data_IF_185368456476
#
_entry.id   IF_185368456476
#
_cell.length_a   1.000
_cell.length_b   1.000
_cell.length_c   1.000
_cell.angle_alpha   90.00
_cell.angle_beta   90.00
_cell.angle_gamma   90.00
#
_symmetry.space_group_name_H-M   'P 1'
#
loop_
_entity.id
_entity.type
_entity.pdbx_description
1 polymer ?
#
# COMPACT_ATOMS: atom_id res chain seq x y z
N UNK A 1 -10.44 -52.51 -23.81
CA UNK A 1 -11.91 -52.22 -22.57
C UNK A 1 -11.15 -51.13 -22.90
N UNK A 2 -11.65 -50.07 -23.01
CA UNK A 2 -11.85 -48.60 -22.08
C UNK A 2 -12.81 -48.58 -20.95
N UNK A 3 -11.59 -48.07 -19.91
CA UNK A 3 -12.96 -48.27 -18.47
C UNK A 3 -13.54 -46.71 -18.67
N UNK A 4 -14.52 -46.38 -19.36
CA UNK A 4 -15.46 -45.38 -19.09
C UNK A 4 -15.73 -45.52 -17.13
N UNK A 5 -14.86 -44.91 -16.75
CA UNK A 5 -15.82 -44.73 -15.57
C UNK A 5 -16.26 -42.98 -15.35
N UNK A 6 -17.89 -43.26 -15.18
CA UNK A 6 -18.15 -42.44 -14.63
C UNK A 6 -17.94 -41.71 -13.67
N UNK A 7 -17.72 -40.48 -13.45
CA UNK A 7 -17.51 -39.38 -12.26
C UNK A 7 -18.51 -39.64 -11.45
N UNK A 8 -19.02 -40.46 -10.17
CA UNK A 8 -20.46 -40.30 -9.91
C UNK A 8 -19.31 -38.59 -8.50
N UNK A 9 -19.95 -37.59 -9.09
CA UNK A 9 -20.15 -36.13 -8.30
C UNK A 9 -20.55 -36.68 -6.82
N UNK A 10 -19.63 -36.73 -6.20
CA UNK A 10 -20.48 -36.84 -4.62
C UNK A 10 -20.44 -35.09 -4.48
N UNK A 11 -21.88 -35.15 -3.49
CA UNK A 11 -21.82 -33.67 -3.25
C UNK A 11 -22.02 -33.83 -2.13
N UNK A 12 -20.78 -33.28 -1.31
CA UNK A 12 -20.50 -33.13 0.64
C UNK A 12 -21.13 -31.43 0.55
N UNK A 13 -22.06 -31.04 1.31
CA UNK A 13 -22.48 -30.03 2.03
C UNK A 13 -21.43 -29.88 3.11
N UNK A 14 -20.54 -29.76 2.86
CA UNK A 14 -19.65 -29.10 3.98
C UNK A 14 -19.93 -27.68 4.46
N UNK A 15 -20.79 -27.21 4.94
CA UNK A 15 -20.85 -25.88 5.22
C UNK A 15 -19.88 -24.73 6.39
N UNK A 16 -18.82 -25.81 6.88
CA UNK A 16 -18.51 -25.36 8.55
C UNK A 16 -16.74 -24.95 7.99
N UNK A 17 -16.29 -24.07 8.03
CA UNK A 17 -15.22 -23.67 8.29
C UNK A 17 -14.44 -23.87 9.85
N UNK A 18 -13.55 -24.41 9.96
CA UNK A 18 -13.28 -23.77 11.18
C UNK A 18 -13.30 -22.35 12.16
N UNK A 19 -14.24 -22.17 13.00
CA UNK A 19 -14.00 -20.98 13.97
C UNK A 19 -12.98 -20.23 14.05
N UNK A 20 -12.70 -19.08 14.09
CA UNK A 20 -10.99 -18.80 14.60
C UNK A 20 -11.06 -18.80 15.49
N UNK A 21 -9.92 -19.16 16.06
CA UNK A 21 -9.70 -19.47 17.49
C UNK A 21 -9.74 -17.58 18.79
N UNK A 22 -9.57 -17.80 20.04
CA UNK A 22 -9.42 -16.69 20.22
C UNK A 22 -8.27 -16.04 20.44
N UNK A 23 -8.04 -14.94 20.04
CA UNK A 23 -6.60 -14.03 19.31
C UNK A 23 -5.68 -14.25 18.47
N UNK A 24 -6.21 -15.40 17.44
CA UNK A 24 -5.80 -15.53 16.43
C UNK A 24 -5.92 -14.46 15.65
N UNK A 25 -3.88 -14.01 15.03
CA UNK A 25 -4.19 -12.96 14.11
C UNK A 25 -4.17 -13.43 12.61
N UNK A 26 -5.00 -13.23 11.99
CA UNK A 26 -5.68 -13.75 10.73
C UNK A 26 -4.77 -13.22 9.88
N UNK A 27 -4.44 -13.90 8.81
CA UNK A 27 -3.32 -13.99 7.44
C UNK A 27 -4.32 -12.74 6.93
N UNK A 28 -3.33 -11.67 6.13
CA UNK A 28 -3.74 -10.81 5.17
C UNK A 28 -4.28 -9.78 5.11
N UNK A 29 -4.21 -8.79 6.41
CA UNK A 29 -3.77 -7.64 6.61
C UNK A 29 -5.21 -7.23 5.52
N UNK A 30 -4.95 -6.06 5.31
CA UNK A 30 -6.17 -5.41 4.54
C UNK A 30 -6.52 -6.08 3.14
N UNK A 31 -5.96 -7.27 2.95
CA UNK A 31 -6.68 -8.19 1.46
C UNK A 31 -7.83 -8.91 2.23
N UNK A 32 -7.58 -8.94 3.59
CA UNK A 32 -8.29 -10.08 4.66
C UNK A 32 -9.89 -9.41 4.35
N UNK A 33 -9.74 -7.98 4.28
CA UNK A 33 -11.18 -7.35 3.69
C UNK A 33 -11.71 -7.18 2.88
N UNK A 34 -10.58 -6.81 1.43
CA UNK A 34 -10.66 -6.70 0.70
C UNK A 34 -11.41 -8.48 -0.08
N UNK A 35 -10.81 -8.88 0.15
CA UNK A 35 -11.32 -10.77 -0.24
C UNK A 35 -12.59 -10.67 0.19
N UNK A 36 -12.61 -10.60 1.67
CA UNK A 36 -14.09 -10.73 2.92
C UNK A 36 -15.08 -9.76 1.49
N UNK A 37 -15.00 -8.93 1.50
CA UNK A 37 -15.66 -7.56 0.45
C UNK A 37 -16.40 -8.02 -0.73
N UNK A 38 -15.31 -8.74 -1.74
CA UNK A 38 -15.33 -8.89 -3.17
C UNK A 38 -16.55 -10.87 -2.45
N UNK A 39 -15.58 -11.47 -2.07
CA UNK A 39 -15.73 -12.86 -2.03
C UNK A 39 -15.78 -13.15 -0.56
N UNK A 40 -16.53 -13.88 0.17
CA UNK A 40 -16.16 -14.50 1.72
C UNK A 40 -15.34 -15.57 1.17
N UNK A 41 -15.96 -16.36 -0.14
CA UNK A 41 -15.27 -17.83 0.05
C UNK A 41 -14.01 -17.89 -0.83
N UNK A 42 -13.57 -16.80 -1.41
CA UNK A 42 -12.68 -16.52 -2.19
C UNK A 42 -11.89 -16.06 -0.70
N UNK A 43 -11.41 -15.23 0.21
CA UNK A 43 -11.17 -14.92 1.56
C UNK A 43 -10.70 -16.25 1.81
N UNK A 44 -11.47 -17.20 2.01
CA UNK A 44 -12.06 -18.59 2.73
C UNK A 44 -10.58 -19.52 2.26
N UNK A 45 -10.72 -19.48 0.77
CA UNK A 45 -9.72 -20.20 -0.06
C UNK A 45 -8.66 -19.57 0.16
N UNK A 46 -8.32 -18.56 -0.15
CA UNK A 46 -6.58 -17.69 -0.77
C UNK A 46 -5.79 -17.66 1.10
N UNK A 47 -6.76 -17.08 2.25
CA UNK A 47 -5.89 -16.79 3.56
C UNK A 47 -6.01 -18.03 4.58
N UNK A 48 -7.50 -18.98 4.34
CA UNK A 48 -7.11 -20.08 5.65
C UNK A 48 -6.99 -20.97 4.72
N UNK A 49 -7.38 -21.75 3.60
CA UNK A 49 -6.63 -22.97 2.69
C UNK A 49 -5.46 -23.00 1.77
N UNK A 50 -4.57 -21.68 1.87
CA UNK A 50 -3.61 -21.33 0.92
C UNK A 50 -3.76 -21.96 -0.22
N UNK A 51 -5.05 -21.33 -1.10
CA UNK A 51 -5.00 -21.44 -2.57
C UNK A 51 -4.74 -20.16 -3.10
N UNK A 52 -4.10 -20.48 -3.85
CA UNK A 52 -3.13 -19.26 -5.16
C UNK A 52 -3.25 -19.68 -6.02
N UNK A 53 -3.30 -18.74 -6.95
CA UNK A 53 -3.73 -18.78 -8.13
C UNK A 53 -2.22 -18.54 -8.54
N UNK A 54 -2.25 -19.84 -9.97
CA UNK A 54 -0.49 -20.23 -10.39
C UNK A 54 -0.44 -18.69 -11.33
N UNK A 55 0.91 -18.27 -10.69
CA UNK A 55 1.45 -17.53 -11.50
C UNK A 55 2.21 -17.44 -12.89
N UNK A 56 1.32 -17.48 -14.09
CA UNK A 56 1.97 -17.30 -15.42
C UNK A 56 3.46 -16.91 -15.17
N UNK A 57 4.15 -17.60 -15.84
CA UNK A 57 5.75 -17.62 -16.16
C UNK A 57 5.76 -16.23 -16.95
N UNK A 58 6.26 -14.50 -16.58
CA UNK A 58 6.60 -13.55 -17.71
C UNK A 58 7.85 -13.48 -17.71
N UNK A 59 8.58 -12.65 -18.71
CA UNK A 59 9.78 -12.24 -18.80
C UNK A 59 9.85 -11.21 -17.90
N UNK A 60 11.05 -11.22 -17.18
CA UNK A 60 11.55 -9.93 -16.11
C UNK A 60 10.99 -10.08 -14.66
N UNK A 61 10.84 -9.32 -14.21
CA UNK A 61 10.67 -8.71 -12.93
C UNK A 61 8.84 -8.84 -12.77
N UNK A 62 8.35 -9.47 -12.00
CA UNK A 62 6.67 -9.35 -11.91
C UNK A 62 6.26 -8.26 -11.31
N UNK A 63 5.06 -7.58 -11.46
CA UNK A 63 4.48 -6.54 -11.30
C UNK A 63 4.52 -6.56 -9.48
N UNK A 64 4.28 -7.47 -8.73
CA UNK A 64 4.23 -7.93 -7.08
C UNK A 64 5.72 -7.82 -6.69
N UNK A 65 6.75 -8.18 -7.39
CA UNK A 65 7.93 -7.79 -6.75
C UNK A 65 8.77 -6.96 -6.61
N UNK A 66 8.13 -6.15 -8.26
CA UNK A 66 8.96 -4.79 -8.33
C UNK A 66 7.54 -4.08 -7.22
N UNK A 67 6.65 -3.99 -7.26
CA UNK A 67 6.02 -2.99 -5.88
C UNK A 67 7.19 -3.32 -4.68
N UNK A 68 7.64 -4.44 -4.43
CA UNK A 68 8.13 -4.64 -2.75
C UNK A 68 9.47 -4.03 -3.34
N UNK A 69 10.76 -4.26 -4.22
CA UNK A 69 11.77 -3.61 -4.58
C UNK A 69 11.62 -1.78 -4.09
N UNK A 70 10.45 -1.48 -4.85
CA UNK A 70 10.12 0.12 -4.73
C UNK A 70 9.85 0.49 -3.04
N UNK A 71 8.85 -0.16 -2.42
CA UNK A 71 9.08 -0.18 -1.13
C UNK A 71 10.25 -0.19 -0.28
N UNK A 72 10.93 -1.24 -0.32
CA UNK A 72 12.71 -1.22 0.15
C UNK A 72 13.18 -0.28 0.05
N UNK A 73 13.00 0.31 -1.62
CA UNK A 73 14.49 1.39 -1.58
C UNK A 73 14.02 2.76 -1.07
N UNK A 74 12.05 2.96 -0.79
CA UNK A 74 11.57 3.93 -0.03
C UNK A 74 12.06 3.79 1.04
N UNK A 75 11.86 2.77 1.66
CA UNK A 75 11.69 2.66 3.21
C UNK A 75 13.33 2.68 3.48
N UNK A 76 14.52 2.58 2.52
CA UNK A 76 16.01 2.88 3.26
C UNK A 76 16.20 4.19 2.99
N UNK A 77 15.50 4.89 2.17
CA UNK A 77 15.67 6.25 1.99
C UNK A 77 14.99 7.17 3.04
N UNK A 78 13.89 6.61 3.67
CA UNK A 78 12.93 7.30 4.25
C UNK A 78 13.63 7.04 5.87
N UNK A 79 14.05 5.96 6.10
CA UNK A 79 14.29 5.22 7.13
C UNK A 79 15.63 5.86 7.88
N UNK A 80 16.64 6.73 7.07
CA UNK A 80 17.95 7.18 7.34
C UNK A 80 17.56 8.78 6.95
N UNK A 81 16.59 9.46 6.31
CA UNK A 81 16.74 10.70 5.80
C UNK A 81 15.63 11.33 7.36
N UNK A 82 14.68 10.65 7.39
CA UNK A 82 13.60 11.01 8.54
C UNK A 82 13.13 12.29 8.40
N UNK A 83 13.58 13.26 7.53
CA UNK A 83 13.24 14.70 7.79
C UNK A 83 13.04 14.88 6.55
N UNK A 84 12.29 15.83 5.45
CA UNK A 84 12.38 16.57 4.63
C UNK A 84 13.07 17.68 4.34
N UNK A 85 13.70 18.23 5.42
CA UNK A 85 14.54 19.19 5.84
C UNK A 85 15.84 18.47 5.18
N UNK A 86 16.16 17.33 5.10
CA UNK A 86 17.18 16.31 5.09
C UNK A 86 17.78 16.10 3.32
N UNK A 87 16.17 15.98 3.02
CA UNK A 87 15.67 15.66 1.81
C UNK A 87 16.41 17.06 0.88
N UNK A 88 16.00 18.02 1.43
CA UNK A 88 15.90 19.51 0.84
C UNK A 88 17.36 19.81 0.58
N UNK A 89 18.10 19.74 1.59
CA UNK A 89 19.73 20.05 2.04
C UNK A 89 20.55 19.04 0.96
N UNK A 90 20.01 18.27 0.40
CA UNK A 90 20.90 17.58 -0.47
C UNK A 90 20.98 17.87 -2.22
N UNK A 91 21.59 18.40 -2.71
CA UNK A 91 22.03 18.38 -3.90
C UNK A 91 21.92 17.57 -5.12
N UNK A 92 21.24 17.79 -6.14
CA UNK A 92 20.51 16.92 -7.28
C UNK A 92 21.59 15.92 -7.37
N UNK A 93 22.77 15.87 -7.67
CA UNK A 93 24.07 14.72 -7.42
C UNK A 93 23.57 14.33 -6.01
N UNK A 94 23.82 14.64 -5.69
CA UNK A 94 23.77 13.82 -3.86
C UNK A 94 22.54 12.77 -3.97
N UNK A 95 21.48 13.30 -3.80
CA UNK A 95 19.85 12.58 -4.19
C UNK A 95 19.97 11.93 -5.01
N UNK A 96 20.59 11.62 -6.49
CA UNK A 96 20.90 11.00 -7.40
C UNK A 96 21.71 9.50 -6.75
N UNK A 97 22.89 9.84 -6.06
CA UNK A 97 23.80 8.83 -5.54
C UNK A 97 23.24 8.19 -4.20
N UNK A 98 22.61 9.20 -3.65
CA UNK A 98 21.71 8.17 -2.50
C UNK A 98 20.71 7.15 -2.94
N UNK A 99 19.83 7.81 -3.60
CA UNK A 99 18.80 7.01 -4.03
C UNK A 99 20.09 5.76 -5.20
N UNK A 100 20.36 5.89 -6.14
CA UNK A 100 21.16 4.94 -6.68
C UNK A 100 21.82 3.90 -5.47
N UNK A 101 22.78 4.29 -4.86
CA UNK A 101 22.98 3.24 -3.60
C UNK A 101 21.91 2.81 -3.02
N UNK A 102 20.79 3.14 -2.24
CA UNK A 102 19.53 2.36 -1.83
C UNK A 102 19.02 0.94 -2.98
N UNK A 103 19.02 1.77 -4.16
CA UNK A 103 18.69 0.62 -5.50
C UNK A 103 19.24 -0.10 -5.88
N UNK A 104 20.29 -0.11 -5.81
CA UNK A 104 21.34 -0.99 -5.55
C UNK A 104 21.79 -2.47 -4.85
N UNK A 105 21.62 -1.91 -3.52
CA UNK A 105 22.08 -2.58 -1.94
C UNK A 105 20.46 -3.50 -1.68
N UNK A 106 19.26 -2.97 -2.90
CA UNK A 106 18.04 -3.93 -2.41
C UNK A 106 18.17 -4.61 -4.01
N UNK A 107 18.87 -4.57 -4.98
CA UNK A 107 18.73 -5.41 -5.98
C UNK A 107 20.10 -6.64 -5.88
N UNK A 108 21.06 -6.21 -4.82
CA UNK A 108 22.41 -6.71 -4.69
C UNK A 108 22.16 -8.50 -4.44
N UNK A 109 21.05 -8.38 -3.52
CA UNK A 109 20.54 -10.59 -3.31
C UNK A 109 19.78 -10.92 -4.84
N UNK A 110 19.30 -10.38 -5.51
CA UNK A 110 19.08 -10.93 -7.08
C UNK A 110 19.89 -11.00 -8.19
N UNK A 111 20.86 -9.80 -8.12
CA UNK A 111 22.16 -9.58 -9.08
C UNK A 111 22.98 -11.19 -8.81
N UNK A 112 23.16 -11.65 -7.75
CA UNK A 112 23.84 -12.71 -6.75
C UNK A 112 23.56 -14.18 -7.99
N UNK A 113 22.40 -13.99 -7.97
CA UNK A 113 21.51 -15.33 -8.68
C UNK A 113 21.34 -15.30 -9.95
N UNK A 114 21.65 -14.29 -10.64
CA UNK A 114 20.62 -13.60 -12.07
C UNK A 114 21.90 -14.15 -12.98
N UNK A 115 21.75 -14.93 -14.34
CA UNK A 115 22.18 -15.16 -14.92
C UNK A 115 22.80 -13.90 -16.29
N UNK A 116 23.03 -14.21 -17.05
CA UNK A 116 23.17 -13.07 -18.22
C UNK A 116 22.22 -11.90 -18.57
N UNK A 117 20.65 -12.79 -18.69
CA UNK A 117 19.79 -12.39 -18.94
C UNK A 117 18.99 -11.31 -18.25
N UNK A 118 19.31 -12.28 -17.03
CA UNK A 118 18.67 -11.59 -15.26
C UNK A 118 19.26 -10.50 -15.39
N UNK A 119 20.80 -10.39 -15.35
CA UNK A 119 21.96 -8.79 -15.23
C UNK A 119 21.22 -8.05 -16.26
N UNK A 120 20.85 -8.01 -17.44
CA UNK A 120 20.30 -7.02 -18.11
C UNK A 120 19.41 -6.70 -17.87
N UNK A 121 17.91 -7.64 -17.46
CA UNK A 121 16.61 -7.22 -16.64
C UNK A 121 16.75 -6.45 -15.97
N UNK A 122 17.72 -6.69 -14.52
CA UNK A 122 18.42 -6.28 -13.64
C UNK A 122 18.77 -4.58 -13.62
N UNK A 123 19.30 -4.52 -14.86
CA UNK A 123 19.84 -2.80 -15.11
C UNK A 123 18.68 -2.25 -15.61
N UNK A 124 17.71 -2.82 -16.51
CA UNK A 124 16.84 -1.61 -16.83
C UNK A 124 15.95 -1.57 -15.21
N UNK A 125 15.51 -2.65 -14.69
CA UNK A 125 15.05 -2.49 -13.34
C UNK A 125 15.58 -1.34 -12.57
N UNK A 126 16.79 -1.27 -12.38
CA UNK A 126 17.91 -0.41 -11.39
C UNK A 126 17.73 1.28 -12.38
N UNK A 127 17.44 1.36 -13.18
CA UNK A 127 17.05 2.65 -14.05
C UNK A 127 15.29 3.07 -13.76
N UNK A 128 15.07 2.10 -13.90
CA UNK A 128 13.70 2.46 -13.57
C UNK A 128 13.12 3.06 -11.85
N UNK A 129 13.56 1.83 -11.50
CA UNK A 129 13.62 2.63 -9.74
C UNK A 129 14.32 3.94 -9.07
N UNK A 130 15.25 4.19 -9.96
CA UNK A 130 16.35 5.07 -9.81
C UNK A 130 15.28 6.66 -10.11
N UNK A 131 14.78 6.46 -10.92
CA UNK A 131 14.26 7.77 -12.05
C UNK A 131 12.80 7.48 -11.07
N UNK A 132 11.94 6.75 -10.85
CA UNK A 132 10.58 6.98 -10.28
C UNK A 132 10.35 7.61 -8.67
N UNK A 133 11.79 6.64 -8.45
CA UNK A 133 11.64 6.93 -6.55
C UNK A 133 12.75 8.42 -6.65
N UNK A 134 13.42 9.11 -7.60
CA UNK A 134 13.90 10.54 -7.61
C UNK A 134 12.41 11.25 -7.80
N UNK A 135 11.78 10.54 -8.84
CA UNK A 135 10.42 11.50 -8.99
C UNK A 135 9.45 12.07 -7.86
N UNK A 136 9.51 10.54 -7.41
CA UNK A 136 8.54 10.66 -5.58
C UNK A 136 9.14 11.73 -5.20
N UNK A 137 10.71 11.38 -5.08
CA UNK A 137 11.13 12.40 -3.96
C UNK A 137 11.30 14.13 -4.43
N UNK A 138 11.27 14.48 -5.25
CA UNK A 138 10.47 15.77 -6.09
C UNK A 138 9.48 16.03 -5.60
N UNK A 139 8.23 15.29 -5.68
CA UNK A 139 7.27 15.42 -5.15
C UNK A 139 6.97 15.82 -3.54
N UNK A 140 8.24 14.86 -3.20
CA UNK A 140 7.72 15.00 -1.66
C UNK A 140 8.63 16.38 -1.43
N UNK A 141 9.92 16.62 -2.30
CA UNK A 141 10.24 18.37 -1.30
C UNK A 141 9.42 19.44 -1.94
N UNK A 142 8.61 19.15 -2.83
CA UNK A 142 7.44 20.38 -2.88
C UNK A 142 6.38 20.43 -1.72
N UNK A 143 5.91 19.40 -0.91
CA UNK A 143 5.26 19.16 0.54
C UNK A 143 5.46 20.16 0.99
N UNK A 144 4.44 20.78 2.11
CA UNK A 144 4.58 21.54 3.39
C UNK A 144 5.46 20.49 4.48
N UNK A 145 6.23 21.12 5.41
CA UNK A 145 7.36 20.37 5.90
C UNK A 145 6.82 19.32 6.55
N UNK A 146 7.53 17.98 6.98
CA UNK A 146 6.85 16.98 7.50
C UNK A 146 8.36 16.24 8.33
N UNK A 147 8.34 15.29 9.22
CA UNK A 147 9.11 14.17 9.95
C UNK A 147 8.26 13.13 9.55
N UNK A 148 9.20 11.75 8.95
CA UNK A 148 8.40 10.44 8.57
C UNK A 148 8.39 10.14 10.17
N UNK A 149 7.34 9.43 10.83
CA UNK A 149 7.38 8.95 11.84
C UNK A 149 7.29 7.11 11.99
N UNK A 150 7.04 6.83 10.78
CA UNK A 150 6.92 5.48 10.40
C UNK A 150 6.92 5.33 8.89
N UNK A 151 7.82 3.75 8.95
CA UNK A 151 8.35 3.28 7.98
C UNK A 151 8.10 1.80 8.01
N UNK A 152 7.11 1.09 6.61
CA UNK A 152 6.79 -0.26 6.65
C UNK A 152 6.59 -0.85 8.48
N UNK A 153 6.10 -0.04 9.78
CA UNK A 153 5.65 -0.20 10.69
C UNK A 153 4.71 -1.29 10.57
N UNK A 154 4.87 -2.71 11.42
CA UNK A 154 3.87 -3.69 11.43
C UNK A 154 3.13 -3.12 12.95
N UNK A 155 1.62 -3.19 12.40
CA UNK A 155 0.55 -3.15 13.58
C UNK A 155 -0.35 -4.38 13.59
N UNK A 156 -0.42 -4.75 14.35
CA UNK A 156 -1.87 -5.50 14.80
C UNK A 156 -3.26 -4.86 15.46
N UNK A 157 -4.35 -5.11 14.86
CA UNK A 157 -5.51 -4.15 15.11
C UNK A 157 -6.81 -4.99 14.91
N UNK A 158 -7.65 -5.05 15.07
CA UNK A 158 -9.22 -5.07 15.82
C UNK A 158 -9.68 -5.03 14.68
N UNK A 159 -10.76 -5.88 13.83
CA UNK A 159 -11.77 -5.17 12.92
C UNK A 159 -13.13 -6.07 13.18
N UNK A 160 -13.79 -5.99 13.68
CA UNK A 160 -15.40 -6.92 14.22
C UNK A 160 -14.82 -7.80 14.94
N UNK A 161 -14.19 -7.93 15.90
CA UNK A 161 -13.55 -9.05 16.92
C UNK A 161 -12.16 -9.84 16.31
N UNK A 162 -12.25 -9.40 15.02
CA UNK A 162 -11.00 -10.14 14.62
C UNK A 162 -9.45 -9.44 14.50
N UNK A 163 -8.49 -10.43 14.81
CA UNK A 163 -7.18 -9.61 15.10
C UNK A 163 -6.67 -9.85 13.45
N UNK A 164 -5.77 -8.64 12.81
CA UNK A 164 -4.86 -8.77 11.56
C UNK A 164 -3.94 -7.94 11.85
N UNK A 165 -2.63 -8.90 11.41
CA UNK A 165 -1.47 -7.76 11.19
C UNK A 165 -1.67 -6.86 9.99
N UNK A 166 -1.09 -5.73 9.81
CA UNK A 166 -1.05 -4.84 8.79
C UNK A 166 0.46 -4.32 9.09
N UNK A 167 1.17 -3.38 7.72
CA UNK A 167 1.92 -2.91 7.75
C UNK A 167 1.78 -1.41 7.19
N UNK A 168 2.07 -0.41 7.99
CA UNK A 168 2.25 0.71 7.37
C UNK A 168 2.98 1.52 6.43
N UNK A 169 3.20 1.34 5.23
CA UNK A 169 3.91 1.78 4.51
C UNK A 169 5.10 3.05 4.93
N UNK A 170 4.23 4.18 5.29
CA UNK A 170 4.97 5.52 5.83
C UNK A 170 3.57 6.08 6.02
N UNK A 171 3.93 7.01 7.28
CA UNK A 171 3.08 8.00 8.50
C UNK A 171 4.15 9.21 8.64
N UNK A 172 3.73 10.43 8.36
CA UNK A 172 4.98 11.47 8.38
C UNK A 172 4.13 12.29 9.28
N UNK A 173 4.85 12.86 9.72
CA UNK A 173 4.23 14.03 11.21
C UNK A 173 4.04 15.20 10.31
N UNK A 174 3.19 15.75 10.44
CA UNK A 174 2.96 17.45 10.10
C UNK A 174 3.05 18.02 10.70
N UNK A 175 3.64 19.79 10.13
CA UNK A 175 3.96 20.94 11.29
C UNK A 175 2.93 20.99 12.24
N UNK A 176 1.61 20.87 12.19
CA UNK A 176 0.67 21.14 12.85
C UNK A 176 0.69 20.02 14.19
N UNK A 177 1.61 18.52 14.20
CA UNK A 177 1.46 17.47 14.61
C UNK A 177 0.46 16.24 14.64
N UNK A 178 -0.43 16.39 13.27
CA UNK A 178 -1.63 15.89 12.56
C UNK A 178 -0.33 14.71 11.67
N UNK A 179 -1.27 13.50 11.40
CA UNK A 179 -0.51 12.91 10.26
C UNK A 179 -1.15 12.95 9.11
N UNK A 180 -0.11 12.33 7.62
CA UNK A 180 -0.22 12.13 6.73
C UNK A 180 -0.03 10.18 7.01
N UNK A 181 -0.87 9.79 6.38
CA UNK A 181 -0.63 8.47 6.04
C UNK A 181 -0.60 8.33 4.90
N UNK A 182 0.73 7.76 3.94
CA UNK A 182 0.90 7.10 2.92
C UNK A 182 0.95 5.70 2.18
N UNK A 183 0.31 5.37 1.27
CA UNK A 183 0.71 4.04 0.80
C UNK A 183 1.17 3.67 -0.28
N UNK A 184 2.13 3.11 -0.93
CA UNK A 184 2.68 2.80 -1.95
C UNK A 184 2.35 1.98 -3.29
N UNK A 185 2.40 2.60 -4.34
CA UNK A 185 1.84 1.35 -5.38
C UNK A 185 2.29 1.80 -6.74
N UNK A 186 2.84 0.46 -6.96
CA UNK A 186 3.37 0.54 -8.89
C UNK A 186 2.86 0.46 -9.92
N UNK A 187 1.47 0.64 -9.26
CA UNK A 187 0.34 0.27 -10.61
C UNK A 187 -0.58 1.65 -10.69
N UNK A 188 -0.80 1.83 -11.64
CA UNK A 188 -1.88 2.87 -11.95
C UNK A 188 -3.28 3.24 -11.55
N UNK A 189 -3.38 1.81 -11.23
CA UNK A 189 -4.99 1.41 -10.71
C UNK A 189 -5.69 2.10 -9.09
N UNK A 190 -4.28 2.73 -8.55
CA UNK A 190 -4.85 3.12 -7.47
C UNK A 190 -6.04 4.35 -7.28
N UNK A 191 -6.67 4.04 -7.24
CA UNK A 191 -7.63 5.52 -6.92
C UNK A 191 -8.69 6.04 -5.64
N UNK A 192 -8.87 7.32 -5.04
CA UNK A 192 -9.49 7.29 -3.90
C UNK A 192 -10.39 7.09 -3.67
N UNK A 193 -11.63 7.03 -4.55
CA UNK A 193 -12.86 6.53 -4.50
C UNK A 193 -13.18 5.58 -4.66
N UNK A 194 -11.97 4.40 -4.21
CA UNK A 194 -12.21 3.20 -3.53
C UNK A 194 -12.82 3.40 -2.62
N UNK A 195 -12.42 4.20 -1.54
CA UNK A 195 -12.61 4.46 -0.43
C UNK A 195 -13.72 5.25 0.17
N UNK A 196 -14.76 5.54 -1.37
CA UNK A 196 -15.75 6.16 -0.40
C UNK A 196 -16.92 5.14 -0.63
N UNK A 197 -17.19 3.60 -0.74
CA UNK A 197 -18.10 2.90 -1.33
C UNK A 197 -18.82 2.95 0.53
N UNK A 198 -19.99 1.52 0.34
CA UNK A 198 -20.09 1.12 1.96
C UNK A 198 -19.74 -0.03 2.09
N UNK A 199 -18.59 -0.37 1.16
CA UNK A 199 -17.61 -1.18 1.22
C UNK A 199 -16.66 -1.07 0.40
N UNK A 200 -15.34 -0.50 1.11
CA UNK A 200 -14.25 0.06 0.71
C UNK A 200 -13.32 -1.12 -0.66
N UNK A 201 -13.36 -1.07 -1.45
CA UNK A 201 -12.52 -1.54 -2.36
C UNK A 201 -11.10 -1.67 -2.36
N UNK A 202 -10.87 -0.78 -1.90
CA UNK A 202 -9.18 -0.91 -1.20
C UNK A 202 -8.86 -0.45 0.29
N UNK A 203 -9.30 -1.30 1.29
CA UNK A 203 -9.47 -0.57 2.68
C UNK A 203 -7.91 -0.61 3.47
N UNK A 204 -7.17 -0.40 2.52
CA UNK A 204 -5.91 -0.73 3.25
C UNK A 204 -5.55 0.53 4.11
N UNK A 205 -5.41 1.93 3.28
CA UNK A 205 -5.65 3.28 3.61
C UNK A 205 -6.66 3.40 5.02
N UNK A 206 -8.02 3.12 4.61
CA UNK A 206 -8.53 3.29 6.19
C UNK A 206 -8.59 2.34 7.04
N UNK A 207 -7.92 1.00 6.93
CA UNK A 207 -7.23 0.26 7.74
C UNK A 207 -5.91 1.23 8.59
N UNK A 208 -5.50 1.76 7.85
CA UNK A 208 -4.17 2.72 8.35
C UNK A 208 -4.44 3.42 9.21
N UNK A 209 -5.73 4.53 8.69
CA UNK A 209 -6.14 5.74 9.72
C UNK A 209 -6.98 4.86 10.85
N UNK A 210 -7.28 3.90 10.73
CA UNK A 210 -7.87 3.50 12.18
C UNK A 210 -7.01 2.95 12.94
N UNK A 211 -5.59 2.50 12.34
CA UNK A 211 -4.38 2.08 13.39
C UNK A 211 -3.26 3.60 13.97
N UNK A 212 -3.76 4.35 13.04
CA UNK A 212 -3.06 5.56 14.05
C UNK A 212 -4.03 6.65 14.95
N UNK A 213 -5.43 6.34 14.55
CA UNK A 213 -6.15 7.14 15.26
C UNK A 213 -6.91 8.17 14.58
N UNK A 214 -8.34 7.79 14.15
CA UNK A 214 -8.94 8.78 12.74
C UNK A 214 -8.52 10.36 13.35
N UNK A 215 -8.86 10.58 14.77
CA UNK A 215 -8.54 12.27 15.08
C UNK A 215 -7.24 12.78 14.81
N UNK A 216 -5.98 11.80 14.69
CA UNK A 216 -4.88 12.32 14.49
C UNK A 216 -4.70 12.51 12.98
N UNK A 217 -5.31 12.20 11.59
CA UNK A 217 -4.86 12.01 10.37
C UNK A 217 -5.93 13.66 9.53
N UNK A 218 -4.57 13.65 8.91
CA UNK A 218 -5.14 15.49 8.29
C UNK A 218 -5.15 14.93 6.82
N UNK A 219 -4.41 14.12 6.50
CA UNK A 219 -3.88 13.64 5.06
C UNK A 219 -4.00 11.97 4.94
N UNK A 220 -4.85 11.25 4.07
CA UNK A 220 -4.43 10.08 3.09
C UNK A 220 -4.37 10.09 1.95
N UNK A 221 -3.11 9.49 1.74
CA UNK A 221 -2.71 9.19 0.30
C UNK A 221 -2.35 7.84 0.05
N UNK A 222 -2.06 7.47 -1.77
CA UNK A 222 -1.23 7.04 -2.17
C UNK A 222 -0.08 7.74 -3.22
N UNK A 223 0.88 7.46 -2.87
CA UNK A 223 2.33 7.80 -3.71
C UNK A 223 2.62 6.61 -4.92
N UNK A 224 1.79 7.25 -5.82
CA UNK A 224 2.56 6.36 -7.43
C UNK A 224 3.12 6.15 -7.97
N UNK A 225 3.59 5.10 -7.91
CA UNK A 225 5.07 4.81 -8.30
C UNK A 225 5.39 3.90 -9.60
N UNK A 226 4.80 4.51 -10.86
CA UNK A 226 4.66 4.17 -11.73
C UNK A 226 5.21 4.99 -13.41
N UNK A 227 5.53 4.52 -14.57
CA UNK A 227 5.67 4.85 -15.70
C UNK A 227 4.88 5.97 -15.86
N UNK A 228 5.18 7.41 -16.04
CA UNK A 228 4.34 8.57 -16.43
C UNK A 228 3.43 8.79 -15.73
N UNK A 229 3.17 8.21 -14.40
CA UNK A 229 2.33 9.37 -13.50
C UNK A 229 2.81 8.80 -12.04
N UNK A 230 4.78 9.18 -11.55
CA UNK A 230 4.45 9.41 -10.40
C UNK A 230 4.00 10.94 -9.46
N UNK A 231 3.18 10.60 -8.65
CA UNK A 231 2.31 11.17 -7.96
C UNK A 231 2.09 10.81 -6.91
N UNK A 232 1.24 11.85 -5.76
CA UNK A 232 0.48 11.86 -4.81
C UNK A 232 -1.00 11.81 -5.23
N UNK A 233 -1.51 10.38 -4.89
CA UNK A 233 -3.44 10.75 -5.49
C UNK A 233 -4.24 10.32 -3.89
N UNK A 234 -4.99 11.60 -3.31
CA UNK A 234 -5.76 11.07 -2.35
C UNK A 234 -6.64 12.29 -1.54
N UNK A 235 -6.43 12.54 -0.37
CA UNK A 235 -7.44 13.47 0.17
C UNK A 235 -6.59 13.61 1.50
N UNK A 236 -7.03 15.36 1.47
CA UNK A 236 -6.12 15.93 2.90
C UNK A 236 -7.42 16.66 3.24
N UNK A 237 -7.40 17.26 4.91
CA UNK A 237 -8.28 17.93 5.60
C UNK A 237 -8.68 19.80 4.72
N UNK A 238 -7.22 19.80 4.23
CA UNK A 238 -7.33 21.18 3.83
C UNK A 238 -6.31 21.28 2.55
N UNK A 239 -6.19 22.50 2.20
CA UNK A 239 -5.27 22.77 0.90
C UNK A 239 -3.50 22.91 1.39
N UNK A 240 -3.82 23.56 2.63
CA UNK A 240 -2.18 23.28 3.21
C UNK A 240 -1.42 22.15 3.52
N UNK A 241 -2.35 21.64 4.29
CA UNK A 241 -2.01 19.95 4.61
C UNK A 241 -1.22 19.58 4.06
N UNK A 242 -1.68 19.49 2.77
CA UNK A 242 -0.49 18.55 1.70
C UNK A 242 -1.46 19.10 -0.10
N UNK A 243 -0.23 19.70 -0.11
CA UNK A 243 -1.44 21.04 -0.84
C UNK A 243 -1.27 19.97 -2.57
N UNK A 244 -0.34 18.88 -2.82
CA UNK A 244 -1.13 17.85 -3.83
C UNK A 244 -2.55 17.20 -4.12
N UNK A 245 -3.15 16.83 -3.12
CA UNK A 245 -3.82 15.89 -2.43
C UNK A 245 -5.51 17.20 -2.62
N UNK A 246 -5.96 16.68 -3.05
CA UNK A 246 -7.51 17.31 -3.31
C UNK A 246 -7.87 17.39 -1.43
N UNK A 247 -8.46 18.85 -1.50
CA UNK A 247 -8.73 19.16 0.34
C UNK A 247 -10.26 18.79 -0.26
N UNK A 248 -10.55 18.67 1.58
CA UNK A 248 -11.70 18.36 1.92
C UNK A 248 -12.44 19.57 1.46
N UNK A 249 -14.14 19.17 0.80
CA UNK A 249 -14.71 20.23 0.55
C UNK A 249 -16.10 19.84 0.64
N UNK A 250 -17.12 19.43 1.98
CA UNK A 250 -18.29 19.00 1.59
C UNK A 250 -19.77 19.34 0.60
N UNK A 251 -18.85 20.35 -0.20
CA UNK A 251 -20.20 20.87 -1.67
C UNK A 251 -19.35 19.97 -2.58
N UNK A 252 -18.40 19.43 -2.44
CA UNK A 252 -17.91 19.12 -4.13
C UNK A 252 -17.82 17.21 -3.82
N UNK A 253 -18.37 16.81 -4.33
CA UNK A 253 -17.85 15.15 -4.67
C UNK A 253 -16.89 14.88 -4.76
N UNK A 254 -15.95 14.07 -3.92
CA UNK A 254 -16.95 12.73 -3.26
C UNK A 254 -17.10 13.07 -2.11
N UNK A 255 -17.14 14.25 -1.13
CA UNK A 255 -17.42 14.33 -0.15
C UNK A 255 -18.69 14.94 0.47
N UNK A 256 -19.96 14.56 -0.33
CA UNK A 256 -20.94 15.49 -0.11
C UNK A 256 -21.75 14.75 1.00
N UNK A 257 -21.74 13.36 1.19
CA UNK A 257 -22.59 12.81 1.93
C UNK A 257 -21.72 12.58 3.75
N UNK A 258 -20.70 13.56 3.81
CA UNK A 258 -19.83 13.92 5.05
C UNK A 258 -20.13 15.54 5.18
N UNK A 259 -20.65 15.94 6.80
CA UNK A 259 -20.16 16.93 7.04
C UNK A 259 -18.75 17.80 6.90
N UNK A 260 -17.98 16.97 7.66
CA UNK A 260 -16.53 17.26 8.14
C UNK A 260 -15.75 16.01 7.89
N UNK A 261 -14.11 16.40 7.77
CA UNK A 261 -13.32 15.35 7.52
C UNK A 261 -13.32 14.51 8.62
N UNK A 262 -13.50 14.84 9.72
CA UNK A 262 -14.05 13.95 11.05
C UNK A 262 -14.78 12.84 10.32
N UNK A 263 -15.94 13.26 9.76
CA UNK A 263 -17.34 12.34 9.91
C UNK A 263 -16.76 11.63 8.51
N UNK A 264 -16.25 12.27 7.18
CA UNK A 264 -15.40 11.27 6.69
C UNK A 264 -14.76 9.77 6.75
N UNK A 265 -13.74 10.23 7.83
CA UNK A 265 -12.61 9.20 8.56
C UNK A 265 -13.93 8.51 9.57
N UNK A 266 -14.12 8.74 10.18
CA UNK A 266 -15.29 7.97 10.97
C UNK A 266 -16.46 6.75 10.36
N UNK A 267 -16.71 7.51 9.01
CA UNK A 267 -17.55 6.45 8.18
C UNK A 267 -16.40 5.18 7.69
N UNK A 268 -15.25 5.54 6.87
CA UNK A 268 -14.35 5.10 7.13
C UNK A 268 -14.44 3.52 7.89
N UNK A 269 -14.21 4.22 9.41
CA UNK A 269 -13.65 3.44 10.72
C UNK A 269 -15.12 2.73 10.53
N UNK A 270 -16.53 2.92 10.34
CA UNK A 270 -17.71 2.02 10.68
C UNK A 270 -17.94 0.98 9.76
N UNK A 271 -16.95 1.29 8.34
CA UNK A 271 -17.37 0.46 7.18
C UNK A 271 -16.29 -0.66 7.42
N UNK A 272 -14.90 -0.49 7.86
CA UNK A 272 -14.59 -1.34 8.00
C UNK A 272 -14.58 -2.67 9.26
#
# INVERSE_FOLDING_TARGET
>A
AQFEARPVLETLIDGSLPAFTPHEVVKGGARLLELQGACPFRAAVELRLGGVELEHPAAGIAATERGKLAHAVLQAFWDKAREQSVLLAMTADQRVANVRTHVRSVLAPLRATADAVGTRLLDLEERWLEARVLELLQQDAERAPFTVEFVEEPRVIDVGGVQTRIVLDRVDRLADGTFAVIDYKTGASARPAAWMGERPELPQLPLYVRAIGQEQVSAVAFGIVCTGSTEYRGFARDGEVFPQLKPFDATSAPFTDYASWGDLLQAWNRRL
#
